data_IF_282620733734
#
_entry.id   IF_282620733734
#
_cell.length_a   1.000
_cell.length_b   1.000
_cell.length_c   1.000
_cell.angle_alpha   90.00
_cell.angle_beta   90.00
_cell.angle_gamma   90.00
#
_symmetry.space_group_name_H-M   'P 1'
#
loop_
_entity.id
_entity.type
_entity.pdbx_description
1 polymer ?
#
# COMPACT_ATOMS: atom_id res chain seq x y z
N UNK A 1 20.59 33.94 -16.85
CA UNK A 1 19.28 33.42 -16.74
C UNK A 1 19.04 32.58 -15.80
N UNK A 2 18.45 32.87 -14.86
CA UNK A 2 17.91 32.03 -14.25
C UNK A 2 17.64 30.24 -14.74
N UNK A 3 18.14 29.80 -14.35
CA UNK A 3 17.68 28.19 -15.66
C UNK A 3 16.51 27.74 -14.71
N UNK A 4 15.40 27.51 -15.54
CA UNK A 4 13.91 27.07 -15.06
C UNK A 4 13.97 26.01 -14.84
N UNK A 5 13.95 25.68 -13.16
CA UNK A 5 14.37 24.09 -12.99
C UNK A 5 13.11 23.42 -12.99
N UNK A 6 11.87 24.23 -13.47
CA UNK A 6 10.58 23.60 -13.33
C UNK A 6 10.73 22.52 -14.82
N UNK A 7 11.60 22.64 -15.59
CA UNK A 7 11.60 22.30 -17.20
C UNK A 7 12.16 20.49 -16.64
N UNK A 8 12.85 20.15 -15.98
CA UNK A 8 13.88 18.91 -15.89
C UNK A 8 12.22 17.95 -15.30
N UNK A 9 11.30 18.46 -14.83
CA UNK A 9 10.42 17.58 -14.35
C UNK A 9 9.61 17.09 -15.52
N UNK A 10 9.41 17.98 -16.87
CA UNK A 10 9.10 17.97 -17.90
C UNK A 10 9.61 17.61 -19.10
N UNK A 11 10.85 17.55 -19.55
CA UNK A 11 12.13 17.08 -19.89
C UNK A 11 11.38 15.22 -20.27
N UNK A 12 11.25 15.08 -21.30
CA UNK A 12 11.24 13.90 -21.73
C UNK A 12 13.14 13.64 -22.16
N UNK A 13 13.35 12.46 -21.24
CA UNK A 13 14.89 11.46 -21.40
C UNK A 13 14.60 10.58 -22.36
N UNK A 14 15.54 10.98 -23.84
CA UNK A 14 15.79 9.59 -24.38
C UNK A 14 15.99 8.19 -23.40
N UNK A 15 16.33 7.36 -23.23
CA UNK A 15 16.46 5.95 -22.80
C UNK A 15 16.96 5.39 -23.76
N UNK A 16 18.57 4.79 -23.53
CA UNK A 16 19.41 3.96 -24.32
C UNK A 16 19.07 2.61 -24.17
N UNK A 17 18.36 1.70 -22.90
CA UNK A 17 18.12 0.26 -23.21
C UNK A 17 17.24 -0.23 -24.28
N UNK A 18 17.87 -1.36 -24.45
CA UNK A 18 17.42 -2.33 -25.94
C UNK A 18 15.71 -2.56 -25.97
N UNK A 19 15.44 -2.86 -26.95
CA UNK A 19 14.41 -3.25 -27.25
C UNK A 19 13.77 -4.57 -26.60
N UNK A 20 14.90 -5.13 -26.44
CA UNK A 20 14.40 -6.65 -25.84
C UNK A 20 15.52 -6.97 -24.81
N UNK A 21 15.35 -7.78 -23.61
CA UNK A 21 15.87 -8.17 -22.45
C UNK A 21 15.59 -9.74 -22.50
N UNK A 22 16.58 -10.34 -22.38
CA UNK A 22 16.72 -11.61 -21.68
C UNK A 22 17.51 -12.33 -19.84
N UNK A 23 16.81 -12.94 -19.64
CA UNK A 23 17.24 -13.50 -18.35
C UNK A 23 17.17 -14.85 -18.62
N UNK A 24 18.68 -15.50 -18.59
CA UNK A 24 18.69 -17.13 -18.31
C UNK A 24 19.10 -17.57 -17.39
N UNK A 25 18.65 -18.01 -16.46
CA UNK A 25 18.83 -19.65 -15.66
C UNK A 25 19.47 -20.53 -16.49
N UNK A 26 20.64 -21.02 -16.05
CA UNK A 26 21.65 -22.47 -16.33
C UNK A 26 21.78 -23.34 -15.57
N UNK A 27 21.35 -24.29 -15.71
CA UNK A 27 21.87 -25.87 -14.74
C UNK A 27 22.36 -26.41 -15.54
N UNK A 28 23.78 -26.88 -15.99
CA UNK A 28 24.68 -27.93 -16.71
C UNK A 28 23.79 -27.62 -18.03
N UNK A 29 23.25 -28.83 -18.76
CA UNK A 29 22.28 -28.51 -19.90
C UNK A 29 21.03 -28.24 -19.87
N UNK A 30 20.60 -27.33 -18.72
CA UNK A 30 18.86 -26.81 -18.74
C UNK A 30 18.97 -25.66 -18.83
N UNK A 31 18.81 -25.02 -19.44
CA UNK A 31 18.63 -23.48 -19.64
C UNK A 31 17.08 -23.39 -20.08
N UNK A 32 16.77 -21.68 -19.16
CA UNK A 32 15.39 -21.29 -18.53
C UNK A 32 15.44 -20.06 -18.77
N UNK A 33 15.00 -19.72 -20.03
CA UNK A 33 15.30 -17.99 -20.24
C UNK A 33 13.60 -17.20 -20.38
N UNK A 34 13.63 -16.46 -19.41
CA UNK A 34 12.69 -15.19 -19.64
C UNK A 34 13.38 -14.06 -20.61
N UNK A 35 12.20 -14.08 -21.69
CA UNK A 35 12.66 -13.13 -22.53
C UNK A 35 11.25 -11.41 -21.81
N UNK A 36 12.04 -10.66 -22.38
CA UNK A 36 11.14 -9.54 -21.92
C UNK A 36 11.15 -8.42 -23.26
N UNK A 37 10.20 -7.83 -23.83
CA UNK A 37 10.04 -6.75 -24.37
C UNK A 37 9.81 -5.10 -23.83
N UNK A 38 10.54 -4.00 -23.99
CA UNK A 38 10.21 -2.92 -24.04
C UNK A 38 8.76 -2.17 -24.10
N UNK A 39 8.47 -1.63 -22.90
CA UNK A 39 7.28 -0.77 -23.24
C UNK A 39 7.57 0.39 -23.49
N UNK A 40 6.35 0.86 -24.65
CA UNK A 40 6.55 2.15 -24.85
C UNK A 40 5.19 2.57 -25.21
N UNK A 41 4.27 3.96 -25.03
CA UNK A 41 3.01 4.70 -25.31
C UNK A 41 3.38 5.60 -26.72
N UNK A 42 2.33 5.80 -27.19
CA UNK A 42 2.22 6.75 -27.99
C UNK A 42 1.47 8.10 -27.45
N UNK A 43 1.95 9.07 -27.45
CA UNK A 43 1.36 10.44 -26.42
C UNK A 43 1.67 11.68 -27.18
N UNK A 44 0.84 12.35 -27.57
CA UNK A 44 0.90 13.77 -28.76
C UNK A 44 2.22 13.14 -29.88
N UNK A 45 1.46 12.33 -30.25
CA UNK A 45 2.51 11.72 -31.54
C UNK A 45 3.97 11.58 -30.98
N UNK A 46 4.27 11.15 -29.64
CA UNK A 46 5.66 11.19 -29.53
C UNK A 46 5.13 9.63 -29.17
N UNK A 47 6.35 8.66 -29.62
CA UNK A 47 6.32 7.26 -29.34
C UNK A 47 7.72 6.70 -28.27
N UNK A 48 7.19 6.56 -26.67
CA UNK A 48 7.73 6.23 -25.57
C UNK A 48 7.83 5.87 -24.71
N UNK A 49 9.10 5.31 -23.80
CA UNK A 49 8.12 4.89 -22.51
C UNK A 49 8.37 5.53 -21.58
N UNK A 50 8.98 5.26 -20.35
CA UNK A 50 8.96 5.72 -19.18
C UNK A 50 9.77 7.03 -19.83
N UNK A 51 9.45 7.95 -18.51
CA UNK A 51 9.47 9.47 -18.74
C UNK A 51 11.40 10.04 -18.05
N UNK A 52 11.60 9.10 -17.08
CA UNK A 52 12.57 9.48 -16.49
C UNK A 52 12.29 7.72 -14.86
N UNK A 53 13.05 7.95 -14.60
CA UNK A 53 13.47 6.74 -13.50
C UNK A 53 12.93 7.53 -12.10
N UNK A 54 13.29 6.61 -10.89
CA UNK A 54 13.43 8.25 -9.73
C UNK A 54 13.50 9.29 -9.77
N UNK A 55 14.14 9.48 -10.27
CA UNK A 55 15.04 10.94 -10.59
C UNK A 55 15.01 11.25 -11.62
N UNK A 56 14.53 12.66 -11.96
CA UNK A 56 15.20 13.21 -13.70
C UNK A 56 16.45 13.20 -13.60
N UNK A 57 17.05 13.11 -14.79
CA UNK A 57 17.99 12.95 -15.28
C UNK A 57 18.83 11.43 -15.27
N UNK A 58 17.98 10.44 -14.74
CA UNK A 58 17.81 8.84 -14.17
C UNK A 58 17.26 7.86 -15.46
N UNK A 59 17.88 7.66 -16.68
CA UNK A 59 17.05 6.91 -17.87
C UNK A 59 16.49 5.81 -17.17
N UNK A 60 15.37 5.29 -17.41
CA UNK A 60 14.66 4.12 -17.06
C UNK A 60 13.82 3.59 -18.01
N UNK A 61 13.62 2.19 -18.63
CA UNK A 61 12.57 1.45 -19.40
C UNK A 61 11.76 0.47 -18.84
N UNK A 62 10.28 0.18 -18.98
CA UNK A 62 9.70 -0.77 -18.65
C UNK A 62 10.01 -1.89 -19.22
N UNK A 63 9.74 -2.89 -18.55
CA UNK A 63 9.86 -4.05 -19.86
C UNK A 63 8.76 -5.16 -19.56
N UNK A 64 7.81 -5.51 -20.72
CA UNK A 64 7.32 -6.55 -19.96
C UNK A 64 7.25 -8.03 -20.28
N UNK A 65 7.03 -8.90 -19.46
CA UNK A 65 7.77 -10.55 -19.71
C UNK A 65 6.83 -11.24 -20.92
N UNK A 66 7.15 -11.86 -21.87
CA UNK A 66 6.29 -12.09 -23.08
C UNK A 66 6.62 -13.78 -23.15
N UNK A 67 7.02 -14.33 -21.95
CA UNK A 67 7.04 -15.65 -21.91
C UNK A 67 7.19 -16.19 -20.70
N UNK A 68 6.26 -17.20 -20.15
CA UNK A 68 5.89 -17.03 -18.88
C UNK A 68 6.01 -19.18 -17.56
N UNK A 69 7.23 -19.37 -18.63
CA UNK A 69 7.27 -20.66 -18.05
C UNK A 69 8.81 -20.93 -17.03
N UNK A 70 8.97 -20.07 -16.27
CA UNK A 70 10.19 -20.06 -15.18
C UNK A 70 9.39 -21.12 -14.18
N UNK A 71 10.11 -22.46 -13.70
CA UNK A 71 10.32 -23.57 -13.10
C UNK A 71 11.06 -23.64 -12.44
N UNK A 72 11.02 -22.99 -11.38
CA UNK A 72 12.39 -23.29 -10.31
C UNK A 72 11.95 -23.84 -9.16
N UNK A 73 12.89 -24.48 -9.05
CA UNK A 73 12.52 -25.34 -6.93
C UNK A 73 11.53 -25.59 -6.93
N UNK A 74 10.75 -26.21 -8.03
CA UNK A 74 9.22 -26.38 -7.56
C UNK A 74 8.22 -25.28 -7.95
N UNK A 75 8.79 -24.25 -8.06
CA UNK A 75 7.22 -22.97 -8.11
C UNK A 75 7.26 -22.77 -9.53
N UNK A 76 5.82 -22.44 -10.28
CA UNK A 76 5.75 -21.38 -11.70
C UNK A 76 5.59 -20.18 -11.68
N UNK A 77 6.17 -19.57 -12.30
CA UNK A 77 5.67 -17.87 -12.50
C UNK A 77 4.56 -17.53 -12.75
N UNK A 78 4.46 -16.15 -13.05
CA UNK A 78 3.05 -15.92 -13.84
C UNK A 78 2.71 -16.13 -15.10
N UNK A 79 2.08 -16.40 -15.69
CA UNK A 79 2.02 -16.58 -17.28
C UNK A 79 2.09 -15.02 -18.24
N UNK A 80 2.47 -15.24 -19.24
CA UNK A 80 2.05 -14.42 -20.42
C UNK A 80 0.39 -14.07 -20.64
N UNK A 81 0.48 -12.77 -20.78
CA UNK A 81 -0.92 -12.18 -21.30
C UNK A 81 -1.62 -12.14 -19.84
N UNK A 82 -1.06 -12.00 -18.68
CA UNK A 82 -1.54 -11.87 -17.14
C UNK A 82 -0.79 -10.09 -17.08
N UNK A 83 -0.74 -9.22 -17.42
CA UNK A 83 -0.25 -7.91 -17.31
C UNK A 83 -1.02 -7.29 -16.37
N UNK A 84 -0.09 -6.48 -15.52
CA UNK A 84 -0.65 -5.58 -14.64
C UNK A 84 0.11 -4.08 -15.03
N UNK A 85 0.79 -3.82 -14.48
CA UNK A 85 1.04 -2.69 -14.65
C UNK A 85 2.36 -1.96 -15.95
N UNK A 86 2.39 -3.44 -16.29
CA UNK A 86 3.55 -3.61 -17.51
C UNK A 86 2.60 -3.39 -19.13
N UNK A 87 1.41 -3.41 -18.59
CA UNK A 87 0.20 -3.59 -19.66
C UNK A 87 -0.56 -2.55 -19.74
N UNK A 88 -0.52 -1.29 -19.35
CA UNK A 88 -1.49 -0.33 -19.28
C UNK A 88 -2.23 0.37 -20.42
N UNK A 89 -3.76 0.66 -20.74
CA UNK A 89 -3.92 1.87 -21.50
C UNK A 89 -3.66 3.34 -20.78
N UNK A 90 -3.53 4.04 -21.36
CA UNK A 90 -3.38 5.37 -20.67
C UNK A 90 -4.48 6.55 -21.30
N UNK A 91 -5.74 6.75 -20.42
CA UNK A 91 -6.90 7.14 -21.24
C UNK A 91 -7.21 8.72 -21.09
N UNK A 92 -6.38 8.98 -20.27
CA UNK A 92 -5.81 10.42 -20.37
C UNK A 92 -4.32 10.72 -19.23
N UNK A 93 -3.54 11.21 -20.25
CA UNK A 93 -2.30 11.99 -19.41
C UNK A 93 -1.57 13.09 -20.37
N UNK A 94 -1.28 13.89 -19.86
CA UNK A 94 -0.74 14.97 -20.20
C UNK A 94 0.94 14.98 -20.61
N UNK A 95 1.22 13.82 -20.34
CA UNK A 95 3.11 13.12 -20.16
C UNK A 95 3.36 11.94 -20.28
N UNK A 96 4.12 11.53 -20.15
CA UNK A 96 4.73 10.23 -20.23
C UNK A 96 5.04 9.31 -18.99
N UNK A 97 4.44 8.73 -17.88
CA UNK A 97 4.64 8.13 -16.80
C UNK A 97 6.09 8.04 -16.51
N UNK A 98 6.32 9.10 -14.99
CA UNK A 98 7.66 8.52 -14.42
C UNK A 98 7.45 7.01 -13.88
N UNK A 99 8.44 6.48 -13.78
CA UNK A 99 8.59 5.14 -12.70
C UNK A 99 7.94 5.70 -11.35
N UNK A 100 7.77 5.86 -10.90
CA UNK A 100 6.91 6.35 -9.35
C UNK A 100 5.35 5.88 -9.77
N UNK A 101 5.18 6.51 -11.01
CA UNK A 101 3.83 6.57 -11.37
C UNK A 101 3.33 5.03 -11.56
N UNK A 102 4.26 4.34 -12.09
CA UNK A 102 3.91 2.90 -12.10
C UNK A 102 4.22 2.00 -11.26
N UNK A 103 4.87 2.40 -10.32
CA UNK A 103 5.35 1.82 -9.01
C UNK A 103 4.12 1.88 -8.05
N UNK A 104 3.59 2.90 -7.86
CA UNK A 104 3.40 3.53 -6.88
C UNK A 104 1.58 2.39 -7.50
N UNK A 105 0.81 2.53 -8.51
CA UNK A 105 -0.16 1.72 -8.82
C UNK A 105 0.08 0.12 -8.80
N UNK A 106 0.94 -0.17 -9.40
CA UNK A 106 1.52 -1.53 -9.26
C UNK A 106 1.58 -2.54 -7.22
N UNK A 107 2.11 -1.73 -6.71
CA UNK A 107 1.50 -1.67 -5.38
C UNK A 107 0.19 -1.74 -5.04
N UNK A 108 -0.50 -0.80 -5.44
CA UNK A 108 -1.93 -0.57 -5.22
C UNK A 108 -2.27 -2.02 -5.50
N UNK A 109 -2.28 -2.48 -6.73
CA UNK A 109 -2.47 -3.73 -7.07
C UNK A 109 -2.01 -4.82 -6.11
N UNK A 110 -0.94 -4.68 -5.57
CA UNK A 110 -0.34 -5.92 -4.92
C UNK A 110 -1.20 -5.86 -3.68
N UNK A 111 -2.11 -4.61 -3.25
CA UNK A 111 -2.82 -4.45 -1.92
C UNK A 111 -4.23 -5.25 -2.15
N UNK A 112 -5.16 -4.34 -3.50
CA UNK A 112 -5.93 -4.79 -3.84
C UNK A 112 -6.48 -6.08 -4.11
N UNK A 113 -5.63 -7.50 -4.78
CA UNK A 113 -5.85 -8.55 -4.92
C UNK A 113 -6.41 -9.55 -4.06
N UNK A 114 -6.43 -8.85 -2.23
CA UNK A 114 -6.39 -9.87 -1.60
C UNK A 114 -8.45 -9.02 -1.26
N UNK A 115 -9.05 -8.11 -1.92
CA UNK A 115 -10.10 -7.23 -1.68
C UNK A 115 -11.14 -7.23 -3.18
N UNK A 116 -11.80 -8.47 -3.20
CA UNK A 116 -12.72 -8.80 -4.12
C UNK A 116 -13.81 -8.72 -3.89
N UNK A 117 -14.57 -8.59 -2.58
CA UNK A 117 -15.94 -8.80 -2.65
C UNK A 117 -16.56 -7.84 -2.21
N UNK A 118 -16.65 -6.44 -1.76
CA UNK A 118 -16.50 -5.28 -1.36
C UNK A 118 -15.65 -3.99 -2.05
N UNK A 119 -16.22 -3.12 -2.67
CA UNK A 119 -15.44 -1.53 -3.54
C UNK A 119 -14.53 -1.49 -2.27
N UNK A 120 -12.72 -1.35 -2.84
CA UNK A 120 -11.74 -1.27 -1.77
C UNK A 120 -11.09 0.32 -2.85
N UNK A 121 -10.52 0.83 -2.38
CA UNK A 121 -9.81 2.09 -2.52
C UNK A 121 -8.48 1.64 -1.99
N UNK A 122 -6.97 1.90 -2.63
CA UNK A 122 -5.72 2.33 -1.97
C UNK A 122 -5.22 3.61 -2.45
N UNK A 123 -4.80 4.22 -1.87
CA UNK A 123 -4.05 5.38 -2.23
C UNK A 123 -2.88 5.54 -1.87
N UNK A 124 -1.70 5.01 -2.74
CA UNK A 124 -0.13 5.45 -2.64
C UNK A 124 0.11 6.14 -2.78
N UNK A 125 1.35 6.87 -2.16
CA UNK A 125 2.61 7.70 -2.53
C UNK A 125 3.83 7.47 -2.09
N UNK A 126 4.88 7.46 -3.36
CA UNK A 126 6.03 6.83 -2.88
C UNK A 126 6.20 5.80 -2.34
N UNK A 127 5.53 4.79 -3.03
CA UNK A 127 5.35 3.33 -2.84
C UNK A 127 4.81 2.99 -1.42
N UNK A 128 4.47 3.43 -0.75
CA UNK A 128 3.82 2.79 0.34
C UNK A 128 2.13 3.61 0.44
N UNK A 129 1.05 3.11 0.98
CA UNK A 129 -0.38 2.97 1.22
C UNK A 129 -0.14 4.85 2.31
N UNK A 130 -0.58 5.32 1.74
CA UNK A 130 -1.18 6.80 2.88
C UNK A 130 -2.69 6.81 3.35
N UNK A 131 -3.65 5.88 2.60
CA UNK A 131 -5.41 5.58 2.96
C UNK A 131 -5.52 4.19 2.15
N UNK A 132 -5.69 3.31 3.20
CA UNK A 132 -6.59 2.41 2.15
C UNK A 132 -8.30 2.06 3.21
N UNK A 133 -9.00 2.07 2.16
CA UNK A 133 -10.53 1.75 3.04
C UNK A 133 -11.56 0.60 2.32
N UNK A 134 -12.60 0.04 2.79
CA UNK A 134 -13.89 -0.69 2.18
C UNK A 134 -15.04 0.11 2.25
N UNK A 135 -15.81 -0.14 1.42
CA UNK A 135 -17.18 0.29 1.77
C UNK A 135 -18.08 -0.30 0.90
N UNK A 136 -19.30 0.03 0.85
CA UNK A 136 -20.65 -0.53 0.28
C UNK A 136 -20.47 0.08 -0.67
N UNK A 137 -20.18 0.97 -1.47
CA UNK A 137 -20.17 2.10 -2.32
C UNK A 137 -18.54 2.42 -2.79
N UNK A 138 -18.09 2.57 -3.75
CA UNK A 138 -16.61 2.93 -4.08
C UNK A 138 -16.45 4.43 -3.88
N UNK A 139 -17.45 5.10 -4.17
CA UNK A 139 -17.54 6.71 -3.47
C UNK A 139 -17.35 6.64 -2.39
N UNK A 140 -17.84 5.87 -1.33
CA UNK A 140 -17.95 6.25 0.08
C UNK A 140 -16.19 5.33 0.38
N UNK A 141 -15.61 4.43 -0.24
CA UNK A 141 -14.61 4.16 0.10
C UNK A 141 -13.73 5.02 -0.23
N UNK A 142 -13.36 5.20 -1.42
CA UNK A 142 -12.82 6.42 -1.98
C UNK A 142 -12.55 7.81 -0.69
N UNK A 143 -13.70 8.31 -0.27
CA UNK A 143 -13.60 9.27 0.51
C UNK A 143 -13.67 8.82 1.98
N UNK A 144 -13.40 7.84 2.87
CA UNK A 144 -12.76 6.97 3.52
C UNK A 144 -11.44 7.05 3.24
N UNK A 145 -10.82 6.33 2.29
CA UNK A 145 -8.90 6.29 2.26
C UNK A 145 -9.09 7.67 1.80
N UNK A 146 -9.32 8.65 1.34
CA UNK A 146 -8.97 10.02 1.55
C UNK A 146 -8.31 10.70 2.64
N UNK A 147 -9.75 10.44 4.05
CA UNK A 147 -9.38 11.00 4.91
C UNK A 147 -8.98 10.36 5.93
N UNK A 148 -8.24 9.32 5.34
CA UNK A 148 -7.45 8.67 6.43
C UNK A 148 -6.07 9.10 6.50
N UNK A 149 -5.60 9.67 5.31
CA UNK A 149 -4.79 10.65 5.25
C UNK A 149 -4.57 12.09 4.34
N UNK A 150 -5.58 12.63 4.34
CA UNK A 150 -5.99 13.85 3.13
C UNK A 150 -4.39 14.77 3.17
N UNK A 151 -3.74 14.60 3.96
CA UNK A 151 -2.58 15.52 3.45
C UNK A 151 -1.27 14.89 2.31
N UNK A 152 -0.90 13.54 3.13
CA UNK A 152 -0.66 12.68 1.87
C UNK A 152 -1.02 12.10 0.81
N UNK A 153 -2.64 11.65 0.80
CA UNK A 153 -3.45 11.62 -0.66
C UNK A 153 -3.05 12.89 -1.79
N UNK A 154 -2.96 14.00 -1.48
CA UNK A 154 -2.62 14.80 -2.33
C UNK A 154 -1.37 14.58 -3.06
N UNK A 155 -1.42 14.54 -4.53
CA UNK A 155 -0.54 13.81 -5.38
C UNK A 155 -0.67 12.61 -5.16
N UNK A 156 -0.75 11.69 -4.66
CA UNK A 156 -1.12 10.62 -4.81
C UNK A 156 -1.37 10.01 -5.87
N UNK A 157 -0.97 8.44 -6.31
CA UNK A 157 -1.67 7.55 -7.10
C UNK A 157 -3.26 6.25 -6.22
N UNK A 158 -4.27 6.96 -6.90
CA UNK A 158 -5.60 5.98 -6.47
C UNK A 158 -5.53 5.22 -7.69
N UNK A 159 -6.33 3.92 -6.56
CA UNK A 159 -6.12 2.62 -7.46
C UNK A 159 -7.62 2.34 -6.93
N UNK A 160 -8.56 1.38 -7.80
CA UNK A 160 -9.54 0.88 -7.31
C UNK A 160 -9.81 -0.51 -7.95
N UNK A 161 -10.77 -1.31 -6.93
CA UNK A 161 -10.90 -2.58 -7.78
C UNK A 161 -12.32 -2.62 -8.33
N UNK A 162 -12.88 -1.63 -8.66
CA UNK A 162 -14.24 -1.62 -9.42
C UNK A 162 -13.63 -0.37 -10.50
N UNK A 163 -15.05 -0.66 -11.42
CA UNK A 163 -15.02 0.97 -12.17
C UNK A 163 -15.16 1.95 -11.63
N UNK A 164 -14.94 3.26 -12.34
CA UNK A 164 -15.43 4.23 -11.71
C UNK A 164 -16.68 4.69 -12.54
N UNK A 165 -17.02 4.97 -10.81
CA UNK A 165 -18.44 5.99 -11.38
C UNK A 165 -18.62 7.00 -11.28
N UNK A 166 -19.80 7.90 -11.87
CA UNK A 166 -19.40 9.23 -11.70
C UNK A 166 -19.71 10.13 -10.38
N UNK A 167 -19.87 9.96 -9.07
CA UNK A 167 -19.93 10.15 -8.07
C UNK A 167 -18.66 10.15 -7.30
N UNK A 168 -18.19 9.17 -7.53
CA UNK A 168 -16.73 8.44 -7.62
C UNK A 168 -15.63 9.37 -8.10
N UNK A 169 -15.83 9.80 -9.66
CA UNK A 169 -14.96 10.60 -10.43
C UNK A 169 -15.33 11.75 -10.00
N UNK A 170 -16.49 12.19 -9.69
CA UNK A 170 -16.39 13.87 -8.97
C UNK A 170 -15.70 13.85 -7.37
N UNK A 171 -15.91 13.04 -6.47
CA UNK A 171 -15.35 13.21 -5.84
C UNK A 171 -13.52 13.09 -5.53
N UNK A 172 -13.19 12.69 -6.18
CA UNK A 172 -11.72 11.97 -7.18
C UNK A 172 -11.24 13.96 -7.57
N UNK A 173 -11.99 14.37 -7.99
CA UNK A 173 -11.47 15.87 -8.59
C UNK A 173 -12.11 16.77 -7.53
N UNK A 174 -11.86 17.01 -6.79
CA UNK A 174 -12.19 17.71 -5.58
C UNK A 174 -10.53 18.40 -5.14
N UNK A 175 -9.79 16.77 -4.85
CA UNK A 175 -8.70 17.23 -4.79
C UNK A 175 -7.44 16.74 -5.70
N UNK A 176 -6.12 17.53 -5.40
CA UNK A 176 -5.11 16.68 -6.90
C UNK A 176 -4.67 15.74 -6.58
N UNK A 177 -5.13 14.88 -7.81
CA UNK A 177 -4.41 13.52 -8.16
C UNK A 177 -3.30 13.32 -8.75
N UNK A 178 -2.32 12.52 -9.09
CA UNK A 178 -1.18 12.44 -9.98
C UNK A 178 -1.59 11.63 -10.95
N UNK A 179 -3.01 10.39 -10.26
CA UNK A 179 -2.69 8.96 -11.03
C UNK A 179 -4.03 8.94 -10.74
N UNK A 180 -5.12 7.90 -11.33
CA UNK A 180 -6.48 7.36 -11.43
C UNK A 180 -6.10 5.90 -11.71
N UNK A 181 -6.08 4.61 -11.45
CA UNK A 181 -6.17 3.40 -11.65
C UNK A 181 -7.23 2.54 -11.61
N UNK A 182 -7.48 2.22 -12.54
CA UNK A 182 -9.14 1.37 -12.42
C UNK A 182 -8.73 0.27 -13.67
N UNK A 183 -10.02 -0.56 -13.43
CA UNK A 183 -10.67 -1.76 -14.01
C UNK A 183 -11.18 -1.15 -15.13
N UNK A 184 -11.89 -0.05 -15.33
CA UNK A 184 -12.98 0.65 -16.73
C UNK A 184 -13.19 1.77 -16.09
N UNK A 185 -13.40 2.87 -16.32
CA UNK A 185 -14.41 3.99 -16.29
C UNK A 185 -15.85 3.96 -16.88
N UNK A 186 -17.03 4.81 -16.28
CA UNK A 186 -18.29 4.53 -16.52
C UNK A 186 -18.41 5.87 -17.49
N UNK A 187 -19.66 5.91 -18.74
CA UNK A 187 -19.99 6.45 -19.45
C UNK A 187 -20.05 8.18 -19.06
N UNK A 188 -19.41 9.04 -19.47
CA UNK A 188 -19.28 10.47 -18.49
C UNK A 188 -18.36 10.64 -17.80
N UNK A 189 -17.33 9.65 -16.79
CA UNK A 189 -16.85 9.48 -16.38
C UNK A 189 -14.98 10.72 -16.88
N UNK A 190 -14.65 10.35 -18.05
CA UNK A 190 -13.75 10.45 -18.44
C UNK A 190 -13.85 12.11 -19.19
N UNK A 191 -15.16 12.91 -19.02
CA UNK A 191 -15.43 14.56 -19.34
C UNK A 191 -15.49 15.42 -17.63
N UNK A 192 -15.51 14.35 -16.67
CA UNK A 192 -14.97 14.85 -15.21
C UNK A 192 -13.63 15.20 -15.09
N UNK A 193 -12.89 13.80 -15.59
CA UNK A 193 -11.56 13.59 -15.77
C UNK A 193 -10.55 14.99 -16.07
N UNK A 194 -11.76 14.95 -17.75
CA UNK A 194 -10.98 16.19 -18.63
C UNK A 194 -10.54 17.46 -18.21
N UNK A 195 -11.50 17.57 -17.28
CA UNK A 195 -11.25 19.29 -16.70
C UNK A 195 -10.03 19.24 -15.70
N UNK A 196 -9.09 18.09 -15.21
CA UNK A 196 -7.91 18.17 -14.66
C UNK A 196 -6.69 17.20 -15.60
N UNK A 197 -6.50 18.43 -16.55
CA UNK A 197 -5.77 18.15 -17.73
C UNK A 197 -4.24 17.49 -17.09
N UNK A 198 -3.44 17.45 -15.89
CA UNK A 198 -2.24 16.87 -15.56
C UNK A 198 -2.76 15.52 -14.94
N UNK A 199 -3.97 15.37 -14.52
CA UNK A 199 -4.31 14.16 -13.83
C UNK A 199 -3.76 12.36 -15.26
N UNK A 200 -3.39 11.29 -15.03
CA UNK A 200 -2.78 10.24 -15.68
C UNK A 200 -4.17 9.35 -15.20
N UNK A 201 -5.47 9.10 -16.19
CA UNK A 201 -6.12 8.23 -15.76
C UNK A 201 -5.41 6.66 -16.64
N UNK A 202 -5.31 5.84 -15.89
CA UNK A 202 -5.44 4.35 -16.17
C UNK A 202 -5.73 3.11 -16.11
N UNK A 203 -6.00 2.44 -17.41
CA UNK A 203 -6.85 1.53 -17.30
C UNK A 203 -6.11 0.39 -17.11
N UNK A 204 -6.55 -0.53 -16.20
CA UNK A 204 -6.29 -2.06 -16.12
C UNK A 204 -7.10 -2.89 -15.93
N UNK A 205 -7.55 -3.26 -17.30
CA UNK A 205 -8.24 -3.88 -17.78
C UNK A 205 -8.63 -5.86 -16.79
N UNK A 206 -7.26 -5.58 -16.17
CA UNK A 206 -7.05 -7.11 -15.82
C UNK A 206 -7.10 -6.88 -13.97
N UNK A 207 -7.61 -5.55 -13.94
CA UNK A 207 -7.72 -5.29 -12.08
C UNK A 207 -8.96 -6.53 -11.92
N UNK A 208 -10.34 -6.38 -12.65
CA UNK A 208 -11.32 -7.61 -12.54
C UNK A 208 -10.80 -8.93 -12.52
N UNK A 209 -10.10 -9.42 -12.44
CA UNK A 209 -9.15 -10.68 -12.29
C UNK A 209 -8.49 -10.58 -11.61
N UNK A 210 -7.86 -9.52 -10.55
CA UNK A 210 -6.81 -8.94 -9.48
C UNK A 210 -6.66 -10.66 -8.39
N UNK A 211 -7.80 -11.22 -8.03
CA UNK A 211 -7.68 -12.25 -7.39
C UNK A 211 -6.86 -13.89 -8.33
N UNK A 212 -7.13 -14.19 -9.41
CA UNK A 212 -5.96 -14.97 -10.01
C UNK A 212 -4.44 -15.24 -9.60
N UNK A 213 -3.79 -13.83 -8.86
CA UNK A 213 -2.80 -13.64 -8.95
C UNK A 213 -2.86 -14.01 -7.23
N UNK A 214 -3.67 -14.15 -6.22
CA UNK A 214 -3.00 -14.41 -5.20
C UNK A 214 -2.83 -16.02 -5.57
N UNK A 215 -1.42 -15.72 -4.38
CA UNK A 215 -0.90 -17.31 -4.21
C UNK A 215 -0.06 -17.34 -5.26
N UNK A 216 0.01 -16.50 -6.24
CA UNK A 216 1.31 -16.42 -7.69
C UNK A 216 2.53 -15.95 -7.07
N UNK A 217 3.47 -16.48 -7.70
CA UNK A 217 4.76 -15.81 -7.18
C UNK A 217 5.49 -15.35 -8.71
N UNK A 218 6.37 -14.25 -8.29
CA UNK A 218 7.11 -13.73 -9.56
C UNK A 218 8.90 -13.85 -9.22
N UNK A 219 9.75 -14.00 -9.96
CA UNK A 219 10.97 -13.86 -9.48
C UNK A 219 11.61 -12.58 -9.52
N UNK A 220 11.47 -11.50 -8.28
CA UNK A 220 12.19 -10.86 -7.84
C UNK A 220 14.27 -10.34 -7.88
N UNK A 221 14.40 -9.22 -8.49
CA UNK A 221 15.86 -9.23 -8.64
C UNK A 221 15.98 -8.02 -7.95
N UNK A 222 17.02 -8.20 -6.67
CA UNK A 222 17.78 -6.79 -6.46
C UNK A 222 19.23 -7.14 -6.69
N UNK A 223 19.26 -5.56 -7.83
CA UNK A 223 21.03 -5.26 -7.86
C UNK A 223 21.29 -4.49 -6.96
N UNK A 224 22.49 -5.37 -6.43
CA UNK A 224 23.80 -4.76 -5.24
C UNK A 224 24.57 -3.61 -5.39
N UNK A 225 25.32 -2.68 -4.73
CA UNK A 225 25.93 -1.89 -5.45
C UNK A 225 27.71 -2.00 -6.09
N UNK A 226 27.45 -3.18 -6.32
CA UNK A 226 29.12 -3.90 -6.95
C UNK A 226 28.06 -4.49 -8.41
N UNK A 227 27.71 -4.70 -8.49
CA UNK A 227 26.51 -5.00 -9.57
C UNK A 227 26.09 -6.63 -9.48
N UNK A 228 26.39 -7.06 -8.59
CA UNK A 228 25.77 -8.17 -8.24
C UNK A 228 24.39 -8.42 -8.06
N UNK A 229 23.32 -9.32 -8.36
CA UNK A 229 21.99 -9.73 -8.11
C UNK A 229 21.90 -10.59 -7.38
N UNK A 230 20.67 -10.44 -6.52
CA UNK A 230 19.66 -11.41 -5.64
C UNK A 230 18.71 -11.57 -6.45
N UNK A 231 18.08 -12.97 -6.56
CA UNK A 231 17.04 -13.95 -7.14
C UNK A 231 16.36 -13.93 -6.01
N UNK A 232 15.18 -13.50 -6.14
CA UNK A 232 14.40 -14.01 -4.95
C UNK A 232 13.09 -14.74 -5.62
N UNK A 233 12.13 -15.64 -4.62
CA UNK A 233 10.83 -15.78 -5.10
C UNK A 233 10.01 -14.54 -4.25
N UNK A 234 8.76 -13.82 -4.90
CA UNK A 234 8.38 -12.60 -4.27
C UNK A 234 7.40 -12.75 -3.15
N UNK A 235 6.80 -12.00 -2.02
CA UNK A 235 6.41 -12.56 -1.13
C UNK A 235 4.77 -12.77 -1.32
N UNK A 236 4.60 -13.88 -1.27
CA UNK A 236 2.93 -14.46 -0.72
C UNK A 236 2.03 -14.25 0.64
N UNK A 237 1.70 -13.49 1.36
CA UNK A 237 0.78 -13.72 2.76
C UNK A 237 0.10 -15.42 2.48
N UNK A 238 0.28 -15.88 3.28
CA UNK A 238 -0.07 -17.39 3.71
C UNK A 238 -1.45 -17.17 4.78
N UNK A 239 -1.59 -16.32 5.44
CA UNK A 239 -2.54 -16.03 6.42
C UNK A 239 -4.03 -14.67 5.49
N UNK A 240 -4.69 -15.27 4.89
CA UNK A 240 -5.66 -15.00 4.38
C UNK A 240 -7.12 -14.99 4.72
N UNK A 241 -7.47 -15.77 5.74
CA UNK A 241 -9.03 -16.41 6.51
C UNK A 241 -8.19 -16.13 7.62
N UNK A 242 -9.78 -16.31 8.54
CA UNK A 242 -9.60 -16.64 10.08
C UNK A 242 -9.10 -17.51 10.24
N UNK A 243 -8.92 -18.64 9.86
CA UNK A 243 -8.93 -19.92 9.66
C UNK A 243 -7.13 -20.25 9.49
N UNK A 244 -6.50 -19.37 8.86
CA UNK A 244 -5.56 -19.01 8.34
C UNK A 244 -5.02 -18.71 9.83
N UNK A 245 -5.54 -17.74 10.86
CA UNK A 245 -5.03 -17.24 11.96
C UNK A 245 -4.91 -17.93 13.25
N UNK A 246 -3.85 -17.75 14.13
CA UNK A 246 -3.58 -18.49 15.55
C UNK A 246 -4.13 -17.91 16.83
N UNK A 247 -4.43 -18.14 17.99
CA UNK A 247 -4.48 -17.37 18.99
C UNK A 247 -3.22 -17.07 19.31
N UNK A 248 -2.27 -15.82 20.15
CA UNK A 248 -0.99 -16.10 20.55
C UNK A 248 -1.04 -16.63 21.91
N UNK A 249 -0.14 -17.63 21.41
CA UNK A 249 0.21 -18.22 22.71
C UNK A 249 2.02 -18.61 22.87
N UNK A 250 2.69 -19.06 23.48
CA UNK A 250 4.10 -19.24 23.67
C UNK A 250 4.80 -20.35 25.04
N UNK A 251 5.37 -20.62 25.13
CA UNK A 251 6.23 -21.14 26.35
C UNK A 251 6.90 -20.31 27.01
N UNK A 252 7.04 -19.66 27.79
CA UNK A 252 8.49 -19.10 28.45
C UNK A 252 9.23 -19.77 29.73
N UNK A 253 10.35 -20.31 30.05
CA UNK A 253 10.51 -20.81 31.34
C UNK A 253 9.77 -21.99 32.05
N UNK A 254 8.87 -22.81 31.09
CA UNK A 254 8.19 -23.73 31.47
C UNK A 254 6.76 -23.29 32.06
N UNK A 255 6.34 -21.79 31.65
CA UNK A 255 5.02 -21.58 31.96
C UNK A 255 4.34 -20.92 30.50
N UNK A 256 3.31 -22.16 30.20
CA UNK A 256 2.54 -21.27 29.22
C UNK A 256 1.78 -19.82 29.18
N UNK A 257 1.74 -18.77 27.81
CA UNK A 257 1.12 -17.80 28.00
C UNK A 257 0.04 -18.14 27.11
N UNK A 258 -1.43 -17.20 27.19
CA UNK A 258 -2.21 -17.14 26.11
C UNK A 258 -2.93 -16.17 26.60
N UNK A 259 -3.53 -15.11 25.07
CA UNK A 259 -4.76 -14.49 25.13
C UNK A 259 -5.81 -14.73 26.15
N UNK A 260 -6.47 -14.09 26.94
CA UNK A 260 -7.73 -14.56 27.54
C UNK A 260 -8.69 -14.62 27.02
N UNK A 261 -9.18 -13.79 25.72
CA UNK A 261 -10.24 -14.08 25.22
C UNK A 261 -9.70 -14.13 23.40
N UNK A 262 -10.60 -14.59 22.45
CA UNK A 262 -10.59 -14.56 20.80
C UNK A 262 -11.28 -13.26 20.37
N UNK A 263 -10.43 -13.09 19.53
CA UNK A 263 -10.88 -11.91 18.38
C UNK A 263 -12.48 -11.62 18.25
N UNK A 264 -13.43 -10.82 18.25
CA UNK A 264 -14.88 -10.57 17.84
C UNK A 264 -14.67 -10.61 15.98
N UNK A 265 -15.48 -11.09 15.91
CA UNK A 265 -15.67 -11.09 14.59
C UNK A 265 -15.14 -9.32 13.63
N UNK A 266 -15.43 -8.85 14.02
CA UNK A 266 -15.64 -7.13 13.55
C UNK A 266 -13.74 -6.85 14.11
N UNK A 267 -13.17 -7.66 14.60
CA UNK A 267 -11.68 -7.84 15.15
C UNK A 267 -11.23 -8.75 14.27
N UNK A 268 -12.02 -9.56 13.97
CA UNK A 268 -11.15 -10.37 12.91
C UNK A 268 -11.38 -9.78 11.62
N UNK A 269 -12.23 -9.09 11.16
CA UNK A 269 -12.43 -8.36 9.54
C UNK A 269 -10.84 -6.96 9.40
N UNK A 270 -10.84 -6.66 10.82
CA UNK A 270 -9.89 -5.51 10.74
C UNK A 270 -8.04 -6.35 11.08
N UNK A 271 -8.13 -7.10 11.80
CA UNK A 271 -6.67 -7.93 11.78
C UNK A 271 -6.43 -8.33 10.23
N UNK A 272 -7.21 -9.15 9.54
CA UNK A 272 -7.33 -9.88 8.23
C UNK A 272 -7.30 -8.51 7.13
N UNK A 273 -8.05 -7.44 7.51
CA UNK A 273 -7.78 -6.60 6.37
C UNK A 273 -6.39 -5.66 6.62
N UNK A 274 -6.42 -5.47 7.50
CA UNK A 274 -4.90 -4.60 7.94
C UNK A 274 -3.41 -5.70 7.50
N UNK A 275 -3.61 -6.90 8.60
CA UNK A 275 -2.40 -7.92 7.71
C UNK A 275 -2.47 -8.18 6.31
N UNK A 276 -3.16 -8.06 5.47
CA UNK A 276 -3.30 -7.61 3.93
C UNK A 276 -2.58 -6.52 3.11
N UNK A 277 -2.98 -5.33 4.07
CA UNK A 277 -2.92 -4.12 3.79
C UNK A 277 -0.99 -3.82 3.78
N UNK A 278 -0.65 -4.44 5.16
CA UNK A 278 0.50 -4.58 5.61
C UNK A 278 1.97 -4.80 4.59
N UNK A 279 1.10 -6.33 4.09
CA UNK A 279 2.04 -6.86 3.18
C UNK A 279 2.60 -6.04 1.81
N UNK A 280 1.89 -4.80 1.76
CA UNK A 280 2.11 -4.02 0.76
C UNK A 280 3.46 -2.87 1.21
N UNK A 281 3.47 -2.20 2.63
CA UNK A 281 4.31 -1.32 3.44
C UNK A 281 5.88 -1.36 3.37
N UNK A 282 6.65 -0.82 3.09
CA UNK A 282 7.91 -0.98 3.76
C UNK A 282 8.03 -1.32 5.05
N UNK A 283 9.36 -1.88 5.58
CA UNK A 283 9.42 -2.41 6.73
C UNK A 283 10.33 -1.26 7.45
N UNK A 284 10.67 -1.50 8.44
CA UNK A 284 9.92 -1.94 9.51
C UNK A 284 8.52 -1.08 9.21
N UNK A 285 7.61 -1.97 9.55
CA UNK A 285 6.23 -1.03 9.93
C UNK A 285 5.18 -1.65 10.36
N UNK A 286 3.90 -0.69 11.22
CA UNK A 286 2.66 -0.63 12.11
C UNK A 286 1.73 -0.58 11.18
N UNK A 287 0.78 -0.74 11.17
CA UNK A 287 -0.46 0.05 11.27
C UNK A 287 -1.55 -0.31 12.13
N UNK A 288 -2.51 1.25 12.29
CA UNK A 288 -3.58 0.86 12.93
C UNK A 288 -4.66 1.00 12.41
N UNK A 289 -6.26 0.06 12.09
CA UNK A 289 -7.05 0.01 11.28
C UNK A 289 -8.08 -0.38 11.96
N UNK A 290 -9.38 0.73 11.57
CA UNK A 290 -10.24 0.60 12.33
C UNK A 290 -11.79 0.33 11.21
N UNK A 291 -12.66 -0.25 11.41
CA UNK A 291 -13.42 -0.13 10.78
C UNK A 291 -13.50 -0.88 8.89
N UNK A 292 -12.37 -1.01 8.68
CA UNK A 292 -11.76 -2.08 7.42
C UNK A 292 -11.39 -0.28 6.71
N UNK A 293 -10.73 0.09 7.49
CA UNK A 293 -10.12 1.81 7.28
C UNK A 293 -8.76 1.80 7.53
N UNK A 294 -7.87 2.57 7.17
CA UNK A 294 -6.20 2.59 7.93
C UNK A 294 -6.61 4.16 8.86
N UNK A 295 -6.43 3.70 9.83
CA UNK A 295 -6.28 5.18 10.36
C UNK A 295 -4.85 5.97 10.83
N UNK A 296 -3.96 5.12 10.77
CA UNK A 296 -1.97 5.30 11.31
C UNK A 296 -1.60 4.09 10.55
N UNK A 297 -0.74 4.84 9.51
CA UNK A 297 0.47 4.54 9.34
C UNK A 297 1.96 4.49 9.29
N UNK A 298 2.45 3.40 10.35
CA UNK A 298 4.18 3.95 9.99
C UNK A 298 4.71 2.59 9.44
N UNK A 299 5.59 3.59 8.90
CA UNK A 299 6.31 2.60 7.54
C UNK A 299 8.11 3.51 7.14
N UNK A 300 9.12 2.07 7.00
CA UNK A 300 10.42 3.13 6.92
C UNK A 300 11.14 2.70 7.87
N UNK A 301 11.09 2.57 9.56
CA UNK A 301 11.46 3.14 10.48
C UNK A 301 12.40 1.90 10.94
N UNK A 302 13.66 2.09 11.52
CA UNK A 302 15.15 1.30 11.58
C UNK A 302 14.47 0.75 13.01
N UNK A 303 13.63 1.06 13.92
CA UNK A 303 13.10 0.11 15.23
C UNK A 303 11.54 0.18 15.31
N UNK A 304 10.88 -0.57 15.47
CA UNK A 304 9.95 -0.58 16.11
C UNK A 304 8.47 -0.40 17.11
N UNK A 305 9.18 -0.25 18.01
CA UNK A 305 8.40 1.08 18.95
C UNK A 305 8.23 2.16 18.18
N UNK A 306 9.08 2.88 17.42
CA UNK A 306 9.69 4.18 16.82
C UNK A 306 8.49 4.18 15.80
N UNK A 307 8.53 3.12 14.99
CA UNK A 307 7.37 3.21 13.95
C UNK A 307 5.93 2.60 14.26
N UNK A 308 5.58 2.13 15.49
CA UNK A 308 4.55 2.29 16.02
C UNK A 308 4.02 3.54 16.64
N UNK A 309 4.77 4.27 16.93
CA UNK A 309 4.82 5.70 17.89
C UNK A 309 4.87 6.56 16.31
N UNK A 310 5.60 6.46 15.40
CA UNK A 310 4.94 7.28 14.29
C UNK A 310 3.72 6.92 14.11
N UNK A 311 3.03 5.79 13.60
CA UNK A 311 1.66 5.62 13.38
C UNK A 311 1.22 6.14 14.33
N UNK A 312 0.87 6.02 15.62
CA UNK A 312 0.23 6.79 16.81
C UNK A 312 0.20 8.29 16.18
N UNK A 313 1.19 8.98 15.93
CA UNK A 313 1.57 10.55 16.01
C UNK A 313 0.87 10.83 14.57
N UNK A 314 0.86 9.90 13.64
CA UNK A 314 -0.12 10.17 12.61
C UNK A 314 -1.59 10.22 12.89
N UNK A 315 -2.25 9.46 13.16
CA UNK A 315 -3.53 8.94 13.61
C UNK A 315 -3.88 10.18 14.11
N UNK A 316 -3.50 10.89 15.24
CA UNK A 316 -3.73 12.12 15.98
C UNK A 316 -4.01 13.33 15.08
N UNK A 317 -2.36 14.27 14.00
CA UNK A 317 -2.64 14.39 13.77
C UNK A 317 -3.65 14.34 11.91
N UNK A 318 -3.65 13.56 11.62
CA UNK A 318 -4.64 13.12 10.83
C UNK A 318 -6.26 13.50 10.60
N UNK A 319 -6.50 12.94 12.17
CA UNK A 319 -7.68 13.11 13.21
C UNK A 319 -7.79 14.74 12.42
N UNK A 320 -6.71 15.42 13.59
CA UNK A 320 -7.26 16.92 13.78
C UNK A 320 -6.98 17.70 12.42
N UNK A 321 -6.03 17.12 11.43
CA UNK A 321 -6.67 17.65 9.70
C UNK A 321 -8.01 17.03 9.55
N UNK A 322 -8.83 16.53 9.98
CA UNK A 322 -10.25 15.93 8.83
C UNK A 322 -10.77 17.11 9.53
N UNK A 323 -11.22 16.91 10.86
CA UNK A 323 -11.96 17.21 11.64
C UNK A 323 -11.95 19.18 11.43
N UNK A 324 -10.50 19.57 11.20
CA UNK A 324 -10.58 21.01 10.73
C UNK A 324 -10.92 21.43 9.43
N UNK A 325 -10.90 20.14 8.41
CA UNK A 325 -11.35 20.38 7.43
C UNK A 325 -12.84 20.00 7.04
N UNK A 326 -13.14 19.06 7.86
CA UNK A 326 -14.66 18.74 7.78
C UNK A 326 -15.45 20.32 8.79
N UNK A 327 -15.33 20.81 9.40
CA UNK A 327 -15.64 22.12 10.46
C UNK A 327 -15.29 23.43 9.67
N UNK A 328 -14.52 23.43 8.91
CA UNK A 328 -13.82 24.65 8.51
C UNK A 328 -12.86 24.65 7.18
N UNK A 329 -13.33 23.73 6.44
CA UNK A 329 -12.74 23.38 4.80
C UNK A 329 -11.67 23.94 4.86
N UNK A 330 -10.23 23.94 5.48
CA UNK A 330 -9.51 24.39 5.57
C UNK A 330 -8.69 22.96 6.15
N UNK A 331 -7.53 23.24 5.48
CA UNK A 331 -5.97 22.26 6.49
C UNK A 331 -5.84 22.52 7.81
N UNK A 332 -5.62 21.65 9.02
CA UNK A 332 -5.13 22.24 10.43
C UNK A 332 -4.22 23.17 10.29
N UNK A 333 -3.01 23.02 10.07
CA UNK A 333 -1.79 23.52 9.69
C UNK A 333 -2.11 25.07 8.89
N UNK A 334 -3.34 25.74 8.64
CA UNK A 334 -3.99 26.76 7.86
C UNK A 334 -5.11 27.35 8.51
N UNK A 335 -5.34 26.37 9.95
CA UNK A 335 -5.86 27.20 11.18
C UNK A 335 -5.08 27.97 12.23
N UNK A 336 -5.52 29.24 12.01
CA UNK A 336 -4.90 30.44 12.70
C UNK A 336 -5.54 30.41 14.34
N UNK A 337 -6.63 29.92 14.05
CA UNK A 337 -7.40 30.89 15.75
C UNK A 337 -7.61 29.58 16.51
N UNK A 338 -6.55 29.87 17.67
CA UNK A 338 -5.60 29.03 18.49
C UNK A 338 -6.61 28.57 19.11
N UNK A 339 -7.95 29.08 19.56
CA UNK A 339 -9.13 28.48 20.60
C UNK A 339 -9.61 27.67 20.09
N UNK A 340 -9.67 27.83 18.45
CA UNK A 340 -10.69 26.87 17.53
C UNK A 340 -9.37 25.35 17.69
N UNK A 341 -7.92 25.47 16.88
CA UNK A 341 -7.08 24.29 17.06
C UNK A 341 -7.29 23.94 18.58
N UNK A 342 -7.18 24.41 20.24
CA UNK A 342 -7.40 23.81 21.02
C UNK A 342 -8.80 22.97 21.46
N UNK A 343 -9.65 23.09 20.85
CA UNK A 343 -10.69 22.60 20.58
C UNK A 343 -10.66 21.45 20.07
N UNK A 344 -10.03 21.62 18.79
CA UNK A 344 -10.09 20.32 17.40
C UNK A 344 -8.94 19.22 18.51
N UNK A 345 -7.90 19.93 19.08
CA UNK A 345 -6.99 18.67 20.02
C UNK A 345 -7.48 18.62 20.92
N UNK A 346 -8.35 19.19 21.74
CA UNK A 346 -8.93 18.66 23.15
C UNK A 346 -10.09 17.31 22.36
N UNK A 347 -10.61 17.31 21.77
CA UNK A 347 -11.59 16.14 20.91
C UNK A 347 -10.35 14.77 19.96
N UNK A 348 -9.66 15.56 19.90
CA UNK A 348 -8.57 14.23 19.18
C UNK A 348 -8.10 13.62 20.28
N UNK A 349 -7.63 14.53 21.36
CA UNK A 349 -7.29 13.60 22.36
C UNK A 349 -7.97 12.65 23.45
N UNK A 350 -9.15 13.21 23.18
CA UNK A 350 -10.36 12.32 24.16
C UNK A 350 -10.64 11.27 23.07
N UNK A 351 -10.64 11.20 21.50
CA UNK A 351 -10.32 10.17 20.65
C UNK A 351 -9.33 9.27 20.47
N UNK A 352 -8.23 9.61 21.66
CA UNK A 352 -7.09 9.56 20.93
C UNK A 352 -6.67 8.98 19.63
N UNK A 353 -6.63 9.78 19.14
CA UNK A 353 -6.73 10.17 17.56
C UNK A 353 -6.96 9.09 16.57
N UNK A 354 -8.38 8.70 16.83
CA UNK A 354 -9.65 7.56 16.79
C UNK A 354 -8.74 6.17 16.93
N UNK A 355 -7.88 5.64 17.84
CA UNK A 355 -7.42 4.10 17.80
C UNK A 355 -8.23 3.93 18.75
N UNK A 356 -9.39 4.43 19.36
CA UNK A 356 -10.04 3.47 20.40
C UNK A 356 -10.37 2.52 19.56
N UNK A 357 -10.59 1.17 19.83
CA UNK A 357 -10.99 0.24 19.97
C UNK A 357 -10.66 -0.75 18.31
N UNK A 358 -9.55 0.11 18.05
CA UNK A 358 -8.74 -0.15 16.16
C UNK A 358 -8.15 -1.47 16.60
N UNK A 359 -7.70 -2.01 15.68
CA UNK A 359 -6.83 -3.96 15.59
C UNK A 359 -5.59 -2.43 15.30
N UNK A 360 -4.10 -3.32 16.08
CA UNK A 360 -2.81 -2.94 15.22
C UNK A 360 -2.76 -3.89 14.84
N UNK A 361 -1.86 -3.81 13.70
CA UNK A 361 -1.16 -4.69 12.71
C UNK A 361 0.33 -4.30 12.07
N UNK A 362 1.64 -5.66 12.73
CA UNK A 362 2.86 -5.44 12.44
C UNK A 362 3.20 -6.61 11.55
N UNK A 363 4.38 -6.13 10.74
CA UNK A 363 4.75 -6.80 9.84
C UNK A 363 5.43 -7.81 10.12
N UNK A 364 6.11 -7.96 11.33
CA UNK A 364 7.28 -8.78 12.02
C UNK A 364 6.99 -8.50 13.68
N UNK A 365 7.77 -9.32 14.36
CA UNK A 365 7.27 -9.72 15.58
C UNK A 365 7.63 -8.65 16.63
N UNK A 366 6.91 -8.26 17.81
CA UNK A 366 7.51 -7.47 18.54
C UNK A 366 8.45 -7.77 19.84
N UNK A 367 10.00 -7.00 19.63
CA UNK A 367 10.99 -7.97 19.98
C UNK A 367 10.75 -7.69 21.38
N UNK A 368 10.13 -6.59 21.93
CA UNK A 368 9.87 -6.52 23.65
C UNK A 368 8.44 -5.51 23.66
N UNK A 369 8.16 -5.63 24.93
CA UNK A 369 6.82 -5.18 24.98
C UNK A 369 6.27 -3.72 24.54
N UNK A 370 6.96 -2.62 24.58
CA UNK A 370 7.13 -1.58 24.32
C UNK A 370 6.47 -0.95 23.22
N UNK A 371 7.04 -2.07 21.71
CA UNK A 371 6.33 -1.27 21.00
C UNK A 371 4.84 -1.54 20.72
N UNK A 372 4.46 -3.03 21.12
CA UNK A 372 2.83 -3.17 21.57
C UNK A 372 2.15 -2.49 22.99
N UNK A 373 2.95 -1.52 23.70
CA UNK A 373 1.73 -0.98 24.62
C UNK A 373 1.75 0.43 23.77
N UNK A 374 2.86 0.92 22.85
CA UNK A 374 2.25 2.14 22.43
C UNK A 374 0.76 1.80 22.00
N UNK A 375 0.33 1.00 20.85
CA UNK A 375 -1.25 0.69 20.68
C UNK A 375 -2.06 1.00 21.88
N UNK A 376 -1.39 -0.61 22.46
CA UNK A 376 -2.77 -0.49 23.71
C UNK A 376 -3.04 0.63 24.59
N UNK A 377 -1.64 1.62 24.93
CA UNK A 377 -1.93 2.88 26.29
C UNK A 377 -3.11 4.04 25.38
N UNK A 378 -3.20 3.46 23.50
CA UNK A 378 -4.30 4.32 23.17
C UNK A 378 -5.78 3.46 22.76
N UNK A 379 -6.10 2.53 23.97
CA UNK A 379 -7.24 1.70 23.32
C UNK A 379 -7.58 0.68 22.23
N UNK A 380 -6.60 0.63 21.73
CA UNK A 380 -6.48 -0.80 20.97
C UNK A 380 -7.02 -2.06 21.16
N UNK A 381 -8.04 -2.89 21.10
CA UNK A 381 -8.24 -4.48 21.52
C UNK A 381 -7.89 -5.32 21.15
N UNK A 382 -7.15 -5.09 19.88
CA UNK A 382 -6.93 -6.52 19.25
C UNK A 382 -5.45 -6.20 18.37
N UNK A 383 -4.28 -7.05 18.16
CA UNK A 383 -3.23 -7.05 17.70
C UNK A 383 -2.95 -8.33 16.56
N UNK A 384 -2.27 -8.33 15.48
CA UNK A 384 -1.46 -9.30 14.90
C UNK A 384 -0.27 -8.98 14.28
N UNK A 385 -0.26 -10.07 14.67
CA UNK A 385 2.20 -9.64 14.07
C UNK A 385 2.22 -11.27 14.04
N UNK A 386 3.47 -11.94 13.37
CA UNK A 386 4.13 -13.11 13.50
C UNK A 386 4.19 -13.97 14.29
N UNK A 387 4.48 -13.56 15.65
CA UNK A 387 4.64 -14.22 16.53
C UNK A 387 5.99 -14.67 16.47
N UNK A 388 6.97 -15.45 17.21
CA UNK A 388 8.24 -16.12 17.28
C UNK A 388 9.28 -15.88 18.00
N UNK A 389 9.23 -14.82 18.86
CA UNK A 389 9.59 -13.51 19.69
C UNK A 389 10.45 -14.48 20.91
N UNK A 390 11.52 -14.36 21.61
CA UNK A 390 11.77 -15.30 22.74
C UNK A 390 10.56 -14.26 23.88
N UNK A 391 10.48 -12.98 23.66
CA UNK A 391 9.85 -11.84 24.55
C UNK A 391 8.04 -12.39 23.85
N UNK A 392 7.69 -13.13 23.53
CA UNK A 392 5.94 -13.15 22.81
C UNK A 392 5.60 -12.96 24.55
N UNK A 393 5.79 -13.80 25.32
CA UNK A 393 5.17 -14.15 26.69
C UNK A 393 4.59 -12.24 27.14
N UNK A 394 5.39 -11.22 27.04
CA UNK A 394 5.83 -9.93 27.21
C UNK A 394 3.96 -9.54 26.93
N UNK A 395 3.68 -9.50 25.15
CA UNK A 395 3.45 -8.93 24.31
C UNK A 395 1.92 -9.82 24.50
N UNK A 396 1.58 -10.78 24.91
CA UNK A 396 0.60 -11.90 25.25
C UNK A 396 -0.12 -11.06 26.66
N UNK A 397 0.80 -11.11 27.93
CA UNK A 397 0.76 -10.27 28.70
C UNK A 397 -0.03 -9.04 29.08
N UNK A 398 0.72 -8.42 28.31
CA UNK A 398 0.35 -6.56 28.30
C UNK A 398 -1.58 -6.58 27.33
N UNK A 399 -1.78 -7.69 26.32
CA UNK A 399 -2.72 -7.49 26.03
C UNK A 399 -3.91 -8.15 26.99
N UNK A 400 -3.36 -9.01 27.51
CA UNK A 400 -4.19 -9.37 28.42
C UNK A 400 -4.78 -8.59 29.59
N UNK A 401 -3.65 -7.89 30.16
CA UNK A 401 -4.20 -6.89 31.36
C UNK A 401 -4.93 -5.47 30.86
N UNK A 402 -5.29 -5.59 29.58
CA UNK A 402 -6.38 -4.58 29.08
C UNK A 402 -7.66 -5.30 28.64
N UNK A 403 -7.25 -6.47 28.56
CA UNK A 403 -8.81 -6.88 27.62
C UNK A 403 -8.34 -7.19 26.39
N UNK A 404 -7.16 -6.42 25.91
CA UNK A 404 -7.20 -6.90 24.29
C UNK A 404 -6.70 -8.69 24.02
N UNK A 405 -7.04 -9.00 22.68
CA UNK A 405 -6.67 -9.94 21.82
C UNK A 405 -5.69 -9.77 20.88
N UNK A 406 -5.04 -10.94 20.98
CA UNK A 406 -3.60 -11.18 19.82
C UNK A 406 -3.76 -12.56 18.95
N UNK A 407 -3.56 -12.10 17.44
CA UNK A 407 -3.35 -13.39 17.13
C UNK A 407 -1.76 -13.41 16.43
N UNK A 408 -1.64 -14.49 15.95
CA UNK A 408 -0.45 -14.91 14.94
C UNK A 408 -0.57 -15.15 14.04
N UNK A 409 -0.13 -15.01 12.42
CA UNK A 409 0.18 -15.17 11.23
C UNK A 409 1.07 -16.29 10.85
N UNK A 410 2.06 -16.81 11.67
CA UNK A 410 2.95 -17.13 11.65
C UNK A 410 3.96 -16.95 10.39
N UNK A 411 4.09 -16.25 9.77
CA UNK A 411 4.78 -15.52 9.02
C UNK A 411 4.95 -14.29 9.07
N UNK A 412 6.68 -13.40 8.84
CA UNK A 412 6.92 -12.33 8.89
C UNK A 412 7.19 -11.59 7.47
N UNK A 413 6.13 -10.57 7.39
CA UNK A 413 6.32 -9.90 5.48
C UNK A 413 6.86 -8.05 5.22
N UNK A 414 8.54 -8.57 5.34
CA UNK A 414 9.11 -7.72 5.86
C UNK A 414 9.49 -7.21 3.63
N UNK A 415 9.87 -6.07 3.41
CA UNK A 415 9.80 -5.37 2.47
C UNK A 415 10.40 -4.02 2.42
N UNK A 416 11.50 -3.94 1.38
CA UNK A 416 13.02 -3.06 1.59
C UNK A 416 13.24 -2.94 -0.20
#
# INVERSE_FOLDING_TARGET
MAEDLKKMYRTIMDDHFPPDMEISFVDQDKRQTLFYEKVAWTIDNIQKGLRYGENPGQEAALYKLINGNLVLGESESIQPGQHLASDIELLQSGKHPGKTNLTDADNSMNILRYFVDKPTVVIVKHNNPCGVARSDTLVDAYLKANMADRVAAFGGCIAVNRAVDRATAEAITEQYAEVVVAPDFEDGVMDIFAKKKNLRVIRIGNINRLQNFVGQRCVEFKSLIDGGIIAQWSFVPKARTKADLKLAACDYKGKQYQVNREPTEQEYNNLLFGWLVESGITSNSVIYVKDEVTVGIGTGEQDRVGVAEIARDKAYRKLADRYCFEMHNIPYNDLKDEDKKAEIDAKVADEKGGLIGSAMVSDAFFPFRDGIDVGLKEGVTSVIQPGGSDNDYQSIEACNEVGATMVYTGQRSFKH
#
